data_IF_685354029723
#
_entry.id   IF_685354029723
#
_cell.length_a   1.000
_cell.length_b   1.000
_cell.length_c   1.000
_cell.angle_alpha   90.00
_cell.angle_beta   90.00
_cell.angle_gamma   90.00
#
_symmetry.space_group_name_H-M   'P 1'
#
loop_
_entity.id
_entity.type
_entity.pdbx_description
1 polymer ?
#
# COMPACT_ATOMS: atom_id res chain seq x y z
N UNK A 1 -12.56 -15.39 16.15
CA UNK A 1 -12.62 -13.34 15.70
C UNK A 1 -11.43 -13.24 15.45
N UNK A 2 -10.95 -13.12 14.90
CA UNK A 2 -9.48 -12.66 13.44
C UNK A 2 -9.08 -11.47 14.08
N UNK A 3 -7.88 -11.58 14.29
CA UNK A 3 -6.88 -10.52 15.17
C UNK A 3 -6.43 -9.56 14.41
N UNK A 4 -6.76 -9.57 12.80
CA UNK A 4 -6.58 -9.43 11.52
C UNK A 4 -6.56 -7.55 11.75
N UNK A 5 -7.88 -6.86 12.15
CA UNK A 5 -8.30 -6.12 12.06
C UNK A 5 -7.82 -4.84 12.83
N UNK A 6 -7.19 -4.98 13.64
CA UNK A 6 -6.79 -4.19 14.65
C UNK A 6 -5.39 -2.93 14.74
N UNK A 7 -4.90 -2.99 13.84
CA UNK A 7 -3.63 -2.14 13.46
C UNK A 7 -4.64 -1.06 12.54
N UNK A 8 -3.84 -0.03 12.95
CA UNK A 8 -4.26 1.13 11.77
C UNK A 8 -3.48 1.14 10.65
N UNK A 9 -4.23 1.11 9.76
CA UNK A 9 -3.28 0.63 8.24
C UNK A 9 -2.40 1.71 7.85
N UNK A 10 -2.76 2.81 8.26
CA UNK A 10 -1.91 3.86 8.28
C UNK A 10 -0.46 3.62 9.08
N UNK A 11 -0.18 2.93 9.92
CA UNK A 11 0.61 2.83 10.50
C UNK A 11 1.66 1.29 10.12
N UNK A 12 1.25 0.92 8.96
CA UNK A 12 1.94 -0.74 8.33
C UNK A 12 2.82 0.30 6.93
N UNK A 13 3.84 -0.58 7.34
CA UNK A 13 5.26 -0.87 6.19
C UNK A 13 4.56 -1.33 4.98
N UNK A 14 4.36 -0.97 3.94
CA UNK A 14 4.28 -1.40 2.73
C UNK A 14 4.19 -2.99 2.50
N UNK A 15 5.31 -3.90 2.83
CA UNK A 15 5.19 -5.03 2.92
C UNK A 15 4.33 -5.94 3.80
N UNK A 16 4.04 -5.15 5.21
CA UNK A 16 3.11 -5.48 5.85
C UNK A 16 1.75 -5.42 5.40
N UNK A 17 1.24 -4.55 4.66
CA UNK A 17 0.21 -3.74 4.08
C UNK A 17 -0.31 -4.87 2.86
N UNK A 18 0.66 -5.26 2.26
CA UNK A 18 0.98 -6.38 1.01
C UNK A 18 0.37 -7.43 1.67
N UNK A 19 1.21 -7.96 2.50
CA UNK A 19 1.56 -9.23 3.25
C UNK A 19 -0.47 -9.24 3.63
N UNK A 20 -0.68 -8.19 4.40
CA UNK A 20 -2.21 -8.36 4.89
C UNK A 20 -3.39 -8.44 3.78
N UNK A 21 -3.01 -7.92 2.86
CA UNK A 21 -4.04 -7.52 1.51
C UNK A 21 -3.89 -8.83 1.24
N UNK A 22 -3.07 -9.45 1.02
CA UNK A 22 -3.10 -10.73 0.37
C UNK A 22 -3.95 -11.94 1.02
N UNK A 23 -3.60 -11.78 2.37
CA UNK A 23 -4.56 -12.56 3.21
C UNK A 23 -5.92 -12.38 3.32
N UNK A 24 -6.53 -11.02 3.25
CA UNK A 24 -7.93 -10.30 3.32
C UNK A 24 -8.20 -10.60 1.74
N UNK A 25 -7.87 -10.71 0.49
CA UNK A 25 -8.16 -11.28 -0.67
C UNK A 25 -8.39 -12.71 -0.89
N UNK A 26 -7.43 -13.31 -0.39
CA UNK A 26 -7.52 -15.18 0.06
C UNK A 26 -8.90 -15.55 0.84
N UNK A 27 -8.85 -14.75 2.23
CA UNK A 27 -10.04 -15.33 3.12
C UNK A 27 -11.62 -14.38 2.05
N UNK A 28 -11.54 -13.46 1.28
CA UNK A 28 -12.74 -12.86 0.61
C UNK A 28 -13.29 -14.05 -0.46
N UNK A 29 -11.92 -14.95 -0.96
CA UNK A 29 -12.06 -15.73 -2.29
C UNK A 29 -12.80 -17.38 -1.79
N UNK A 30 -12.03 -17.61 -0.34
CA UNK A 30 -12.84 -18.47 0.49
C UNK A 30 -14.08 -18.44 0.72
N UNK A 31 -14.27 -17.21 0.94
CA UNK A 31 -16.36 -17.35 1.03
C UNK A 31 -16.23 -16.80 2.27
N UNK A 32 -17.11 -16.34 2.80
CA UNK A 32 -17.36 -15.78 4.37
C UNK A 32 -19.45 -16.25 4.36
N UNK A 33 -19.15 -16.56 6.25
CA UNK A 33 -20.56 -17.41 6.36
C UNK A 33 -21.61 -16.01 6.10
N UNK A 34 -21.22 -15.15 6.46
CA UNK A 34 -21.72 -13.78 6.80
C UNK A 34 -21.54 -12.87 5.86
N UNK A 35 -22.83 -11.65 4.96
CA UNK A 35 -22.35 -10.28 4.41
C UNK A 35 -21.78 -9.44 5.88
N UNK A 36 -21.91 -9.20 6.23
CA UNK A 36 -21.26 -8.30 7.30
C UNK A 36 -19.69 -8.55 7.19
N UNK A 37 -19.45 -10.13 7.49
CA UNK A 37 -18.20 -10.05 7.79
C UNK A 37 -17.52 -9.98 6.05
N UNK A 38 -17.59 -10.42 5.12
CA UNK A 38 -17.86 -10.11 3.59
C UNK A 38 -17.14 -8.41 3.29
N UNK A 39 -17.98 -7.47 3.97
CA UNK A 39 -18.03 -6.34 4.04
C UNK A 39 -16.67 -5.76 5.20
N UNK A 40 -16.66 -6.53 5.79
CA UNK A 40 -15.38 -5.79 7.00
C UNK A 40 -13.89 -6.28 6.00
N UNK A 41 -14.33 -7.56 5.39
CA UNK A 41 -12.99 -7.96 4.96
C UNK A 41 -12.70 -6.96 3.48
N UNK A 42 -13.80 -6.56 2.98
CA UNK A 42 -13.20 -5.85 1.71
C UNK A 42 -12.98 -4.44 1.90
N UNK A 43 -13.72 -3.62 3.24
CA UNK A 43 -13.54 -2.54 3.69
C UNK A 43 -12.15 -2.47 3.59
N UNK A 44 -11.53 -3.61 4.76
CA UNK A 44 -10.10 -3.46 5.02
C UNK A 44 -9.11 -3.91 3.86
N UNK A 45 -9.41 -4.60 2.94
CA UNK A 45 -9.15 -4.82 1.77
C UNK A 45 -8.49 -3.64 0.91
N UNK A 46 -9.59 -2.60 0.32
CA UNK A 46 -9.65 -1.26 0.02
C UNK A 46 -8.77 -0.37 0.72
N UNK A 47 -8.52 0.07 2.03
CA UNK A 47 -7.56 0.61 3.00
C UNK A 47 -6.05 -0.20 2.59
N UNK A 48 -5.97 -0.93 3.38
CA UNK A 48 -4.74 -1.71 2.71
C UNK A 48 -4.24 -1.57 1.26
N UNK A 49 -4.59 -1.40 0.15
CA UNK A 49 -5.05 -1.24 -1.07
C UNK A 49 -4.38 0.17 -1.18
N UNK A 50 -4.85 1.37 -0.79
CA UNK A 50 -5.04 2.37 -1.11
C UNK A 50 -3.47 2.67 -0.14
N UNK A 51 -3.25 2.05 1.17
CA UNK A 51 -2.04 2.71 1.70
C UNK A 51 -0.98 1.51 0.91
N UNK A 52 -0.80 0.71 -0.15
CA UNK A 52 0.04 0.11 -0.75
C UNK A 52 0.43 1.25 -1.96
N UNK A 53 -0.61 2.13 -2.70
CA UNK A 53 -0.44 2.92 -3.63
C UNK A 53 0.36 4.40 -3.07
N UNK A 54 -0.14 4.94 -1.70
CA UNK A 54 0.61 6.11 -1.15
C UNK A 54 1.93 5.49 -1.27
N UNK A 55 2.30 4.43 -0.70
CA UNK A 55 3.54 4.10 -0.84
C UNK A 55 4.64 4.12 -2.01
N UNK A 56 3.74 3.59 -2.83
CA UNK A 56 4.58 3.40 -4.91
C UNK A 56 4.85 5.08 -4.63
N UNK A 57 3.33 5.31 -5.28
CA UNK A 57 3.40 6.79 -5.25
C UNK A 57 4.48 7.78 -4.73
N UNK A 58 4.87 7.85 -3.39
CA UNK A 58 5.63 8.57 -2.47
C UNK A 58 7.58 8.41 -3.22
N UNK A 59 7.54 6.33 -3.44
CA UNK A 59 8.45 6.05 -3.76
C UNK A 59 9.23 6.38 -5.54
N UNK A 60 8.00 6.53 -6.00
CA UNK A 60 7.92 7.34 -7.45
C UNK A 60 8.71 8.66 -7.27
N UNK A 61 7.62 9.19 -6.49
CA UNK A 61 8.23 11.10 -6.62
C UNK A 61 9.72 10.89 -6.14
N UNK A 62 10.04 10.72 -5.14
CA UNK A 62 11.34 10.69 -4.93
C UNK A 62 12.37 9.52 -5.67
N UNK A 63 12.07 9.34 -6.73
CA UNK A 63 12.91 8.54 -7.79
C UNK A 63 13.02 10.07 -8.59
N UNK A 64 11.62 10.44 -9.54
CA UNK A 64 11.70 11.07 -10.21
C UNK A 64 12.45 12.81 -9.80
N UNK A 65 12.36 12.92 -8.33
CA UNK A 65 13.00 14.24 -8.01
C UNK A 65 14.52 14.19 -8.05
N UNK A 66 15.08 12.85 -7.78
CA UNK A 66 16.41 12.48 -8.00
C UNK A 66 17.16 12.36 -9.26
N UNK A 67 16.26 11.97 -9.97
CA UNK A 67 16.39 12.52 -11.77
C UNK A 67 16.48 13.83 -12.16
N UNK A 68 15.60 14.39 -11.91
CA UNK A 68 15.49 15.84 -12.26
C UNK A 68 17.03 16.70 -11.41
N UNK A 69 17.51 16.45 -10.08
CA UNK A 69 18.49 17.21 -9.46
C UNK A 69 19.41 16.72 -9.94
N UNK A 70 19.62 15.31 -10.51
CA UNK A 70 21.12 14.57 -11.06
C UNK A 70 20.84 15.25 -12.85
N UNK A 71 20.32 15.43 -13.45
CA UNK A 71 20.12 16.46 -14.68
C UNK A 71 20.53 17.97 -14.51
N UNK A 72 20.36 17.99 -13.71
CA UNK A 72 20.28 20.09 -13.35
C UNK A 72 22.26 20.04 -13.12
N UNK A 73 22.69 18.88 -12.13
CA UNK A 73 23.85 19.11 -12.00
C UNK A 73 24.98 18.59 -13.31
N UNK A 74 24.80 18.06 -14.12
CA UNK A 74 25.22 17.65 -15.30
C UNK A 74 25.33 18.93 -16.35
N UNK A 75 23.85 19.70 -16.39
CA UNK A 75 23.72 20.99 -17.07
C UNK A 75 24.75 22.00 -16.73
N UNK A 76 24.50 22.01 -15.16
CA UNK A 76 25.93 23.25 -14.09
C UNK A 76 27.18 23.30 -14.37
N UNK A 77 27.51 21.96 -14.62
CA UNK A 77 29.06 21.51 -15.30
C UNK A 77 29.73 21.95 -16.34
N UNK A 78 28.44 22.35 -17.39
CA UNK A 78 29.00 22.12 -18.61
C UNK A 78 28.95 23.91 -19.06
N UNK A 79 28.43 25.10 -17.97
CA UNK A 79 28.60 26.54 -18.14
C UNK A 79 29.79 27.04 -17.97
#
# INVERSE_FOLDING_TARGET
MSALNDTPVDTLSFEAARDELVKVVAELEQGSPTLEHSLALWERGEALAARCEEWLLGAKRRLDAARAAASDADHAGES
#
